data_IF_796798606108
#
_entry.id   IF_796798606108
#
_cell.length_a   1.000
_cell.length_b   1.000
_cell.length_c   1.000
_cell.angle_alpha   90.00
_cell.angle_beta   90.00
_cell.angle_gamma   90.00
#
_symmetry.space_group_name_H-M   'P 1'
#
loop_
_entity.id
_entity.type
_entity.pdbx_description
1 polymer ?
#
# COMPACT_ATOMS: atom_id res chain seq x y z
N UNK A 1 17.99 -4.11 -0.14
CA UNK A 1 17.09 -5.08 -1.05
C UNK A 1 17.21 -4.61 -2.31
N UNK A 2 17.09 -5.09 -3.19
CA UNK A 2 17.63 -5.28 -4.66
C UNK A 2 16.25 -4.72 -5.40
N UNK A 3 16.67 -3.72 -6.39
CA UNK A 3 14.99 -3.10 -7.32
C UNK A 3 13.86 -3.94 -7.63
N UNK A 4 14.51 -5.20 -8.02
CA UNK A 4 13.14 -6.23 -8.60
C UNK A 4 12.73 -7.08 -7.27
N UNK A 5 13.63 -7.27 -6.56
CA UNK A 5 12.71 -7.77 -5.20
C UNK A 5 12.30 -6.84 -4.35
N UNK A 6 11.92 -5.29 -4.35
CA UNK A 6 11.58 -4.47 -3.91
C UNK A 6 10.26 -4.43 -4.40
N UNK A 7 10.33 -4.24 -5.85
CA UNK A 7 9.24 -4.18 -6.65
C UNK A 7 8.30 -5.37 -6.54
N UNK A 8 9.04 -6.62 -6.35
CA UNK A 8 8.09 -7.96 -6.12
C UNK A 8 7.48 -7.74 -4.92
N UNK A 9 7.99 -7.50 -3.99
CA UNK A 9 7.71 -7.25 -2.08
C UNK A 9 6.06 -6.25 -2.59
N UNK A 10 6.66 -4.83 -3.22
CA UNK A 10 5.34 -4.14 -3.15
C UNK A 10 3.97 -4.78 -3.63
N UNK A 11 4.17 -5.74 -4.89
CA UNK A 11 2.57 -6.55 -5.62
C UNK A 11 2.46 -7.51 -4.28
N UNK A 12 3.52 -7.89 -3.96
CA UNK A 12 2.92 -9.22 -2.80
C UNK A 12 2.26 -8.88 -2.13
N UNK A 13 2.60 -7.60 -1.30
CA UNK A 13 1.91 -6.38 -0.20
C UNK A 13 0.62 -6.32 -1.09
N UNK A 14 0.44 -6.18 -1.66
CA UNK A 14 -1.06 -5.51 -2.48
C UNK A 14 -1.63 -6.74 -2.35
N UNK A 15 -1.36 -7.91 -3.11
CA UNK A 15 -1.98 -9.35 -3.03
C UNK A 15 -2.21 -9.58 -1.80
N UNK A 16 -1.57 -9.41 -0.45
CA UNK A 16 -2.12 -9.86 0.89
C UNK A 16 -3.08 -8.72 1.41
N UNK A 17 -3.02 -7.29 0.79
CA UNK A 17 -3.80 -6.86 1.49
C UNK A 17 -5.66 -6.92 0.67
N UNK A 18 -5.43 -7.32 -0.45
CA UNK A 18 -6.80 -7.53 -0.92
C UNK A 18 -7.33 -8.62 -0.40
N UNK A 19 -6.13 -9.97 -0.17
CA UNK A 19 -6.88 -11.26 0.51
C UNK A 19 -7.52 -11.04 2.12
N UNK A 20 -7.01 -9.81 2.50
CA UNK A 20 -6.97 -9.70 3.55
C UNK A 20 -7.95 -8.17 3.81
N UNK A 21 -8.83 -7.95 2.89
CA UNK A 21 -9.63 -6.55 3.01
C UNK A 21 -10.58 -6.67 4.06
N UNK A 22 -11.44 -7.85 4.59
CA UNK A 22 -12.11 -7.86 5.09
C UNK A 22 -11.97 -7.94 6.89
N UNK A 23 -10.68 -8.89 6.79
CA UNK A 23 -10.02 -9.33 8.24
C UNK A 23 -9.38 -7.57 9.41
N UNK A 24 -9.26 -6.67 7.70
CA UNK A 24 -8.46 -5.20 7.96
C UNK A 24 -9.44 -4.57 8.38
N UNK A 25 -10.92 -4.40 8.28
CA UNK A 25 -11.83 -3.37 8.64
C UNK A 25 -12.51 -4.19 9.93
N UNK A 26 -12.55 -5.68 10.19
CA UNK A 26 -12.97 -6.51 11.25
C UNK A 26 -12.12 -6.06 12.44
N UNK A 27 -10.97 -5.59 12.04
CA UNK A 27 -9.86 -5.48 13.38
C UNK A 27 -10.04 -4.36 13.80
N UNK A 28 -9.93 -3.56 12.52
CA UNK A 28 -9.94 -1.82 12.77
C UNK A 28 -11.23 -1.48 13.75
N UNK A 29 -12.48 -1.59 13.11
CA UNK A 29 -13.99 -1.75 13.89
C UNK A 29 -13.60 -2.25 15.28
N UNK A 30 -13.48 -3.51 15.70
CA UNK A 30 -12.89 -4.15 16.97
C UNK A 30 -12.33 -3.38 17.94
N UNK A 31 -11.23 -3.06 17.49
CA UNK A 31 -10.42 -2.15 18.16
C UNK A 31 -10.69 -0.52 19.15
N UNK A 32 -11.94 -0.26 18.22
CA UNK A 32 -12.43 1.60 18.41
C UNK A 32 -12.25 1.92 17.03
N UNK A 33 -11.82 1.85 16.27
CA UNK A 33 -11.46 2.38 14.96
C UNK A 33 -12.68 2.71 14.00
N UNK A 34 -13.28 2.86 12.79
CA UNK A 34 -14.03 3.04 12.04
C UNK A 34 -14.52 2.12 11.15
N UNK A 35 -13.83 1.14 10.66
CA UNK A 35 -13.64 -0.08 10.07
C UNK A 35 -12.97 0.35 8.64
N UNK A 36 -12.43 1.53 8.36
CA UNK A 36 -12.10 2.02 6.89
C UNK A 36 -10.44 1.76 6.83
N UNK A 37 -9.75 1.09 7.30
CA UNK A 37 -8.32 0.58 7.29
C UNK A 37 -7.90 -0.31 6.33
N UNK A 38 -9.25 -1.53 6.19
CA UNK A 38 -8.93 -2.34 4.75
C UNK A 38 -9.16 -1.44 3.40
N UNK A 39 -9.99 -0.69 3.42
CA UNK A 39 -10.32 0.33 2.10
C UNK A 39 -9.23 0.91 1.90
N UNK A 40 -8.96 1.85 2.76
CA UNK A 40 -8.11 2.96 2.56
C UNK A 40 -6.27 1.83 2.00
N UNK A 41 -5.98 1.28 2.88
CA UNK A 41 -4.85 0.60 2.32
C UNK A 41 -5.52 0.03 0.75
N UNK A 42 -6.12 -0.53 0.78
CA UNK A 42 -6.51 -1.22 -0.73
C UNK A 42 -6.16 -0.17 -1.58
N UNK A 43 -6.89 1.27 -1.28
CA UNK A 43 -6.73 2.68 -2.42
C UNK A 43 -5.76 2.81 -2.73
N UNK A 44 -4.55 3.00 -1.49
CA UNK A 44 -2.96 3.41 -1.56
C UNK A 44 -2.52 2.62 -2.16
N UNK A 45 -2.35 1.12 -2.02
CA UNK A 45 -1.74 -0.41 -2.76
C UNK A 45 -2.20 -0.18 -3.93
N UNK A 46 -3.49 0.23 -4.33
CA UNK A 46 -3.92 0.14 -5.89
C UNK A 46 -2.91 1.14 -7.00
N UNK A 47 -2.94 2.72 -5.99
CA UNK A 47 -2.54 3.30 -6.55
C UNK A 47 -0.77 2.99 -6.60
N UNK A 48 0.26 2.43 -5.63
CA UNK A 48 0.68 2.42 -5.51
C UNK A 48 1.58 1.55 -7.02
N UNK A 49 0.69 -0.09 -7.09
CA UNK A 49 0.91 -1.20 -7.93
C UNK A 49 0.95 -0.59 -9.30
N UNK A 50 -0.34 0.21 -9.53
CA UNK A 50 -0.33 0.70 -11.28
C UNK A 50 0.71 1.60 -11.42
N UNK A 51 1.15 2.63 -10.53
CA UNK A 51 2.55 3.48 -10.65
C UNK A 51 3.35 2.41 -10.77
N UNK A 52 4.34 2.05 -9.92
CA UNK A 52 5.69 1.09 -9.58
C UNK A 52 5.28 0.19 -10.54
N UNK A 53 4.29 -0.34 -11.39
CA UNK A 53 4.52 -1.65 -11.79
C UNK A 53 4.74 -1.59 -13.70
N UNK A 54 4.43 -0.56 -14.11
CA UNK A 54 4.56 -0.29 -15.88
C UNK A 54 6.32 0.53 -15.47
N UNK A 55 6.61 1.75 -14.15
CA UNK A 55 7.62 2.98 -14.62
C UNK A 55 9.01 1.96 -14.12
N UNK A 56 10.10 2.69 -14.70
CA UNK A 56 11.43 1.90 -14.18
C UNK A 56 11.78 3.37 -13.59
N UNK A 57 12.31 2.43 -12.35
CA UNK A 57 13.22 3.26 -11.72
C UNK A 57 14.69 2.99 -11.45
N UNK A 58 15.87 4.17 -11.65
CA UNK A 58 17.30 4.47 -11.28
C UNK A 58 17.54 3.53 -10.36
N UNK A 59 17.25 3.58 -8.81
CA UNK A 59 17.63 2.83 -7.69
C UNK A 59 15.92 2.66 -6.33
N UNK A 60 16.01 1.21 -5.49
CA UNK A 60 15.63 1.34 -5.02
C UNK A 60 14.97 2.25 -3.97
N UNK A 61 15.59 3.59 -3.39
CA UNK A 61 15.18 5.28 -2.91
C UNK A 61 14.53 5.64 -3.67
N UNK A 62 14.35 5.78 -5.38
CA UNK A 62 13.33 6.28 -5.93
C UNK A 62 11.94 5.76 -5.83
N UNK A 63 12.17 4.25 -6.05
CA UNK A 63 11.24 3.45 -5.57
C UNK A 63 10.21 3.63 -4.74
N UNK A 64 10.98 3.79 -3.68
CA UNK A 64 10.40 3.99 -2.16
C UNK A 64 10.13 5.36 -1.68
N UNK A 65 10.90 6.44 -2.37
CA UNK A 65 10.52 7.49 -2.18
C UNK A 65 8.62 7.49 -3.29
N UNK A 66 8.51 7.09 -4.44
CA UNK A 66 7.59 7.41 -5.48
C UNK A 66 6.48 6.52 -4.41
N UNK A 67 6.67 5.52 -3.61
CA UNK A 67 5.68 4.48 -3.31
C UNK A 67 4.89 5.15 -1.83
N UNK A 68 6.01 6.21 -1.19
CA UNK A 68 5.71 6.70 0.13
C UNK A 68 5.01 8.23 -0.14
N UNK A 69 5.05 8.87 -1.01
CA UNK A 69 4.36 10.01 -1.35
C UNK A 69 3.09 9.44 -2.13
N UNK A 70 3.04 8.13 -2.48
CA UNK A 70 1.01 7.96 -3.10
C UNK A 70 0.74 7.21 -1.94
N UNK A 71 1.45 6.61 -0.94
CA UNK A 71 0.96 6.58 0.51
C UNK A 71 0.23 7.51 0.98
N UNK A 72 1.36 8.48 1.31
CA UNK A 72 0.76 9.37 2.26
C UNK A 72 -0.41 10.42 1.46
N UNK A 73 -0.94 10.18 -0.13
CA UNK A 73 -1.45 11.20 -0.40
C UNK A 73 -3.01 10.31 -0.81
N UNK A 74 -2.89 8.88 -0.84
CA UNK A 74 -3.73 8.25 -1.14
C UNK A 74 -4.32 7.22 -0.57
N UNK A 75 -4.03 6.77 0.65
CA UNK A 75 -4.48 5.53 1.85
C UNK A 75 -5.76 6.21 2.13
N UNK A 76 -5.36 7.71 2.76
CA UNK A 76 -6.37 8.61 3.41
C UNK A 76 -6.30 7.93 5.71
N UNK A 77 -6.67 8.58 5.88
CA UNK A 77 -7.06 8.93 7.41
C UNK A 77 -5.30 8.41 8.34
N UNK A 78 -5.55 8.13 9.37
CA UNK A 78 -3.61 8.13 10.26
C UNK A 78 -3.02 6.78 9.24
N UNK A 79 -3.42 5.97 8.78
CA UNK A 79 -3.03 4.85 7.93
C UNK A 79 -1.72 5.62 7.21
N UNK A 80 -2.46 6.67 6.20
CA UNK A 80 -1.13 7.32 5.28
C UNK A 80 -0.71 8.42 6.48
N UNK A 81 -0.23 8.70 6.97
CA UNK A 81 0.28 9.72 7.50
C UNK A 81 0.89 8.94 9.46
#
# INVERSE_FOLDING_TARGET
MKLETAKRWLILFYEKIQENLAVLAELDSTMGGDGDHGENMLRGMTAVVNTVEPKEFASTSDLFKETGMLLLTKVGGVSGT
#
